data_IF_019044157417
#
_entry.id   IF_019044157417
#
_cell.length_a   1.000
_cell.length_b   1.000
_cell.length_c   1.000
_cell.angle_alpha   90.00
_cell.angle_beta   90.00
_cell.angle_gamma   90.00
#
_symmetry.space_group_name_H-M   'P 1'
#
loop_
_entity.id
_entity.type
_entity.pdbx_description
1 polymer ?
#
# COMPACT_ATOMS: atom_id res chain seq x y z
N UNK A 1 -9.47 23.26 4.05
CA UNK A 1 -9.61 21.90 5.19
C UNK A 1 -11.03 21.38 4.82
N UNK A 2 -11.26 20.46 3.73
CA UNK A 2 -12.27 19.90 3.28
C UNK A 2 -12.64 18.39 3.75
N UNK A 3 -13.00 18.19 4.70
CA UNK A 3 -13.18 16.65 5.28
C UNK A 3 -14.40 16.37 4.71
N UNK A 4 -13.39 14.99 3.61
CA UNK A 4 -13.97 13.92 3.21
C UNK A 4 -14.78 13.05 3.22
N UNK A 5 -16.12 13.19 3.78
CA UNK A 5 -16.28 11.46 4.22
C UNK A 5 -16.74 10.67 3.70
N UNK A 6 -15.65 9.22 3.28
CA UNK A 6 -16.20 8.48 2.77
C UNK A 6 -17.66 7.23 3.35
N UNK A 7 -18.59 7.21 3.07
CA UNK A 7 -19.77 6.61 3.54
C UNK A 7 -19.25 5.17 3.18
N UNK A 8 -19.12 4.30 4.46
CA UNK A 8 -19.32 2.89 4.04
C UNK A 8 -20.53 2.11 3.90
N UNK A 9 -20.43 1.65 2.31
CA UNK A 9 -21.09 0.39 2.58
C UNK A 9 -21.58 -0.63 2.91
N UNK A 10 -22.41 -1.57 3.97
CA UNK A 10 -22.04 -2.47 4.28
C UNK A 10 -23.09 -3.26 3.49
N UNK A 11 -22.42 -4.33 2.56
CA UNK A 11 -23.23 -4.99 2.02
C UNK A 11 -23.37 -6.63 2.86
N UNK A 12 -24.73 -7.14 2.82
CA UNK A 12 -24.88 -8.34 4.16
C UNK A 12 -26.03 -8.97 3.05
N UNK A 13 -25.86 -9.94 2.64
CA UNK A 13 -26.62 -10.47 1.63
C UNK A 13 -27.48 -11.87 2.80
N UNK A 14 -28.98 -12.18 2.47
CA UNK A 14 -29.25 -12.80 2.96
C UNK A 14 -29.71 -13.79 2.36
N UNK A 15 -29.10 -15.08 1.97
CA UNK A 15 -29.41 -16.32 1.73
C UNK A 15 -31.03 -17.30 2.30
N UNK A 16 -31.83 -16.68 1.50
CA UNK A 16 -33.20 -18.42 1.89
C UNK A 16 -32.67 -19.85 0.98
N UNK A 17 -33.48 -20.62 1.84
CA UNK A 17 -32.83 -21.79 1.56
C UNK A 17 -33.62 -22.46 0.31
N UNK A 18 -34.10 -21.37 -0.51
CA UNK A 18 -34.38 -22.04 -2.04
C UNK A 18 -34.33 -21.48 -3.35
N UNK A 19 -32.75 -21.25 -3.05
CA UNK A 19 -31.95 -21.11 -4.31
C UNK A 19 -31.95 -19.78 -5.72
N UNK A 20 -32.73 -18.80 -4.73
CA UNK A 20 -33.11 -17.77 -5.36
C UNK A 20 -32.57 -16.58 -5.15
N UNK A 21 -31.78 -15.97 -5.67
CA UNK A 21 -31.09 -14.93 -5.39
C UNK A 21 -32.10 -13.55 -5.01
N UNK A 22 -32.32 -13.14 -3.82
CA UNK A 22 -33.36 -11.87 -3.05
C UNK A 22 -32.45 -10.50 -3.78
N UNK A 23 -33.44 -9.47 -4.01
CA UNK A 23 -33.81 -8.55 -4.58
C UNK A 23 -32.69 -7.75 -3.28
N UNK A 24 -31.51 -6.53 -4.22
CA UNK A 24 -30.78 -5.89 -3.36
C UNK A 24 -31.27 -4.18 -2.83
N UNK A 25 -31.05 -4.63 -1.71
CA UNK A 25 -31.65 -3.61 -0.48
C UNK A 25 -30.63 -2.85 -0.65
N UNK A 26 -30.48 -1.43 -0.77
CA UNK A 26 -30.09 -0.44 -0.13
C UNK A 26 -30.75 0.62 0.77
N UNK A 27 -29.72 0.40 1.89
CA UNK A 27 -30.56 0.86 3.07
C UNK A 27 -29.86 2.08 3.44
N UNK A 28 -29.90 3.59 3.18
CA UNK A 28 -29.25 4.75 3.75
C UNK A 28 -29.46 4.72 5.40
N UNK A 29 -28.38 4.48 5.91
CA UNK A 29 -28.15 4.73 7.46
C UNK A 29 -27.91 6.29 7.42
N UNK A 30 -29.18 7.05 6.94
CA UNK A 30 -28.62 8.55 7.96
C UNK A 30 -29.93 8.17 9.31
N UNK A 31 -29.35 8.36 9.60
CA UNK A 31 -29.12 8.54 11.58
C UNK A 31 -29.99 10.42 11.28
N UNK A 32 -31.39 10.32 12.08
CA UNK A 32 -31.86 11.32 11.96
C UNK A 32 -31.19 12.62 12.64
N UNK A 33 -30.91 13.42 12.22
CA UNK A 33 -31.43 14.95 12.19
C UNK A 33 -32.20 15.62 11.55
N UNK A 34 -33.20 16.34 12.24
CA UNK A 34 -34.47 17.12 12.28
C UNK A 34 -33.94 18.27 11.85
N UNK A 35 -34.09 19.19 10.71
CA UNK A 35 -34.01 20.33 10.24
C UNK A 35 -35.19 20.51 9.84
N UNK A 36 -36.08 21.40 10.78
CA UNK A 36 -37.50 21.89 10.57
C UNK A 36 -36.71 23.66 9.44
N UNK A 37 -37.81 23.71 8.48
CA UNK A 37 -37.73 24.86 7.76
C UNK A 37 -39.44 25.03 7.60
N UNK A 38 -40.25 25.85 7.88
CA UNK A 38 -41.46 26.04 7.53
C UNK A 38 -41.48 26.84 5.79
N UNK A 39 -43.20 26.21 5.98
CA UNK A 39 -43.95 27.09 4.86
C UNK A 39 -43.84 28.06 4.38
N UNK A 40 -43.83 28.48 3.15
CA UNK A 40 -43.74 29.45 2.27
C UNK A 40 -44.61 29.63 1.19
N UNK A 41 -45.69 29.13 0.32
CA UNK A 41 -46.53 29.28 -0.71
C UNK A 41 -45.76 30.60 -2.13
N UNK A 42 -46.51 29.96 -2.71
CA UNK A 42 -47.35 30.56 -4.17
C UNK A 42 -46.38 31.10 -4.97
N UNK A 43 -46.87 30.90 -6.27
CA UNK A 43 -47.46 31.25 -7.83
C UNK A 43 -46.22 32.03 -8.59
N UNK A 44 -46.74 32.12 -9.97
CA UNK A 44 -47.34 31.29 -11.03
C UNK A 44 -46.87 32.21 -12.41
N UNK A 45 -46.89 31.58 -13.56
CA UNK A 45 -46.99 32.06 -14.78
C UNK A 45 -45.35 32.68 -15.38
N UNK A 46 -45.25 32.12 -17.19
CA UNK A 46 -45.31 31.90 -18.62
C UNK A 46 -45.15 33.03 -18.94
N UNK A 47 -44.64 32.77 -20.26
CA UNK A 47 -44.26 33.19 -21.32
C UNK A 47 -42.96 33.93 -21.95
N UNK A 48 -42.08 32.84 -23.03
CA UNK A 48 -42.50 32.82 -24.04
C UNK A 48 -41.46 34.14 -25.00
N UNK A 49 -40.19 33.32 -25.52
CA UNK A 49 -40.02 33.71 -27.12
C UNK A 49 -38.51 33.13 -27.81
N UNK A 50 -38.96 32.05 -28.60
CA UNK A 50 -38.46 32.08 -30.01
C UNK A 50 -37.13 32.11 -30.66
N UNK A 51 -36.64 30.75 -30.87
CA UNK A 51 -36.29 30.87 -32.51
C UNK A 51 -34.52 31.46 -32.53
N UNK A 52 -33.71 30.86 -33.15
CA UNK A 52 -33.46 29.75 -34.40
C UNK A 52 -32.52 29.59 -35.16
N UNK A 53 -31.34 28.36 -35.11
CA UNK A 53 -31.58 28.00 -36.37
C UNK A 53 -30.02 27.49 -36.51
N UNK A 54 -29.39 26.70 -37.20
CA UNK A 54 -28.25 26.65 -38.37
C UNK A 54 -26.67 26.12 -37.88
N UNK A 55 -26.39 25.01 -37.94
CA UNK A 55 -26.12 24.42 -39.08
C UNK A 55 -24.80 24.50 -39.27
N UNK A 56 -23.53 23.35 -38.92
CA UNK A 56 -22.35 22.74 -39.77
C UNK A 56 -22.01 23.03 -40.93
N UNK A 57 -20.39 22.31 -41.18
CA UNK A 57 -19.50 21.24 -40.76
C UNK A 57 -18.37 21.80 -42.05
N UNK A 58 -16.92 20.67 -41.69
CA UNK A 58 -15.84 20.14 -42.93
C UNK A 58 -14.70 20.95 -43.03
N UNK A 59 -13.72 20.50 -42.19
CA UNK A 59 -12.98 19.20 -43.09
C UNK A 59 -11.34 20.04 -43.79
N UNK A 60 -10.03 19.58 -44.10
CA UNK A 60 -9.00 19.24 -44.45
C UNK A 60 -8.11 20.46 -44.41
N UNK A 61 -7.01 20.50 -44.23
CA UNK A 61 -5.80 18.68 -44.81
C UNK A 61 -4.51 19.16 -43.99
N UNK A 62 -3.38 17.99 -43.78
CA UNK A 62 -2.43 18.02 -43.75
C UNK A 62 -1.25 19.39 -44.35
N UNK A 63 0.20 19.20 -43.60
CA UNK A 63 1.34 19.65 -44.09
C UNK A 63 2.20 18.81 -43.11
N UNK A 64 3.06 17.90 -43.33
CA UNK A 64 4.33 17.56 -42.52
C UNK A 64 5.35 18.61 -42.27
N UNK A 65 5.86 18.36 -41.06
CA UNK A 65 7.07 19.08 -40.60
C UNK A 65 8.06 18.79 -39.92
N UNK A 66 8.56 17.66 -40.38
CA UNK A 66 9.71 17.16 -39.34
C UNK A 66 10.77 17.79 -38.92
N UNK A 67 10.60 18.05 -37.28
CA UNK A 67 11.68 18.02 -36.47
C UNK A 67 11.51 17.70 -35.59
N UNK A 68 12.90 16.67 -35.11
CA UNK A 68 13.55 16.01 -34.27
C UNK A 68 13.46 17.72 -33.18
N UNK A 69 12.55 18.30 -32.74
CA UNK A 69 12.83 19.03 -31.42
C UNK A 69 12.46 17.82 -30.07
N UNK A 70 13.67 17.16 -29.55
CA UNK A 70 13.45 16.73 -28.03
C UNK A 70 13.35 17.36 -27.32
N UNK A 71 12.09 18.56 -26.99
CA UNK A 71 11.63 19.06 -25.76
C UNK A 71 11.41 18.26 -24.68
N UNK A 72 12.52 18.01 -23.94
CA UNK A 72 12.43 17.15 -22.28
C UNK A 72 11.01 17.62 -21.44
N UNK A 73 10.09 17.03 -22.19
CA UNK A 73 8.36 17.90 -21.73
C UNK A 73 8.50 17.07 -20.16
N UNK A 74 8.42 18.20 -19.40
CA UNK A 74 8.14 17.80 -17.99
C UNK A 74 7.46 16.53 -17.57
N UNK A 75 7.43 15.75 -17.11
CA UNK A 75 6.74 14.11 -16.99
C UNK A 75 5.90 14.76 -15.96
N UNK A 76 4.34 14.74 -16.32
CA UNK A 76 3.67 14.39 -15.55
C UNK A 76 3.43 13.66 -14.27
N UNK A 77 3.42 13.86 -12.95
CA UNK A 77 2.98 12.89 -11.72
C UNK A 77 2.42 12.01 -12.41
N UNK A 78 2.73 10.79 -12.00
CA UNK A 78 1.51 9.28 -12.53
C UNK A 78 2.02 8.27 -11.27
N UNK A 79 1.57 7.29 -11.34
CA UNK A 79 1.44 6.26 -11.09
C UNK A 79 2.04 4.91 -12.18
N UNK A 80 2.87 3.80 -11.92
CA UNK A 80 3.07 3.06 -12.70
C UNK A 80 3.61 1.62 -11.65
N UNK A 81 2.57 0.76 -12.60
CA UNK A 81 3.42 -0.66 -11.81
C UNK A 81 4.54 -1.15 -12.15
N UNK A 82 5.25 -1.68 -11.01
CA UNK A 82 6.61 -2.41 -11.94
C UNK A 82 6.60 -3.72 -12.17
N UNK A 83 8.13 -4.06 -12.75
CA UNK A 83 7.69 -5.16 -13.61
C UNK A 83 7.25 -6.71 -12.67
N UNK A 84 7.38 -6.64 -11.46
CA UNK A 84 7.03 -7.78 -10.37
C UNK A 84 5.11 -7.79 -10.45
N UNK A 85 4.78 -6.74 -11.14
CA UNK A 85 2.88 -6.81 -11.50
C UNK A 85 2.20 -6.72 -10.15
N UNK A 86 2.82 -6.04 -9.09
CA UNK A 86 2.25 -5.66 -7.67
C UNK A 86 2.59 -4.51 -7.46
N UNK A 87 3.87 -4.15 -7.41
CA UNK A 87 4.34 -2.72 -6.90
C UNK A 87 3.81 -1.30 -7.69
N UNK A 88 3.17 -0.57 -6.39
CA UNK A 88 3.20 0.20 -7.12
C UNK A 88 4.04 1.86 -6.93
N UNK A 89 4.38 2.22 -7.92
CA UNK A 89 5.63 3.32 -8.17
C UNK A 89 4.86 4.21 -8.89
N UNK A 90 5.48 5.79 -8.10
CA UNK A 90 5.37 7.08 -8.14
C UNK A 90 6.34 7.50 -8.96
N UNK A 91 6.35 8.00 -9.88
CA UNK A 91 7.22 8.84 -10.96
C UNK A 91 7.88 10.14 -10.72
N UNK A 92 8.84 10.44 -11.26
CA UNK A 92 10.35 11.34 -10.28
C UNK A 92 9.69 12.83 -10.34
N UNK A 93 8.21 13.15 -11.07
CA UNK A 93 7.45 14.12 -11.51
C UNK A 93 6.53 14.50 -9.88
N UNK A 94 6.11 12.82 -9.22
CA UNK A 94 5.18 13.42 -8.03
C UNK A 94 5.91 13.58 -6.67
N UNK A 95 5.39 14.04 -5.60
CA UNK A 95 5.63 14.09 -4.38
C UNK A 95 4.68 13.83 -3.35
N UNK A 96 5.33 14.04 -1.89
CA UNK A 96 4.64 13.46 -1.33
C UNK A 96 3.25 14.34 -0.66
N UNK A 97 2.09 13.86 -0.23
CA UNK A 97 0.87 14.41 -0.46
C UNK A 97 0.28 14.75 -2.02
N UNK A 98 0.44 13.97 -2.95
CA UNK A 98 -0.27 13.91 -4.31
C UNK A 98 -1.18 13.07 -3.88
N UNK A 99 -2.30 13.01 -4.83
CA UNK A 99 -3.89 11.63 -4.74
C UNK A 99 -3.67 11.91 -6.22
N UNK A 100 -2.86 10.06 -6.48
CA UNK A 100 -2.14 9.45 -8.35
C UNK A 100 -3.29 8.76 -8.42
N UNK A 101 -4.08 8.50 -9.61
CA UNK A 101 -5.02 7.72 -10.09
C UNK A 101 -4.38 6.65 -11.13
N UNK A 102 -4.14 5.45 -10.37
CA UNK A 102 -4.13 4.01 -11.72
C UNK A 102 -5.62 2.97 -11.53
N UNK A 103 -5.37 2.41 -12.79
CA UNK A 103 -6.56 2.02 -12.62
C UNK A 103 -8.15 2.56 -12.45
N UNK A 104 -8.45 3.82 -11.51
CA UNK A 104 -9.47 4.49 -11.68
C UNK A 104 -9.58 4.24 -10.07
N UNK A 105 -8.45 3.89 -9.39
CA UNK A 105 -8.33 3.66 -8.24
C UNK A 105 -7.49 4.84 -7.72
N UNK A 106 -7.62 6.00 -6.87
CA UNK A 106 -6.89 6.71 -5.95
C UNK A 106 -5.71 6.90 -4.85
N UNK A 107 -4.86 7.12 -4.74
CA UNK A 107 -4.17 6.14 -4.21
C UNK A 107 -3.03 7.61 -3.70
N UNK A 108 -2.74 7.81 -2.23
CA UNK A 108 -2.08 8.77 -1.58
C UNK A 108 -0.50 8.64 -1.91
N UNK A 109 0.58 9.87 -2.22
CA UNK A 109 1.42 9.29 -2.44
C UNK A 109 2.03 9.57 -0.62
N UNK A 110 2.97 9.21 -0.25
CA UNK A 110 3.29 9.34 1.21
C UNK A 110 5.31 9.37 1.21
N UNK A 111 5.18 10.25 2.69
CA UNK A 111 6.61 9.93 3.19
C UNK A 111 6.54 9.37 4.78
N UNK A 112 7.87 9.26 5.25
CA UNK A 112 7.97 8.68 6.04
C UNK A 112 6.72 9.47 7.53
N UNK A 113 6.98 10.61 7.30
CA UNK A 113 6.15 11.47 8.37
C UNK A 113 4.46 11.18 8.44
N UNK A 114 4.10 11.57 7.12
CA UNK A 114 2.62 11.10 6.62
C UNK A 114 2.44 9.32 6.76
N UNK A 115 3.15 8.80 6.65
CA UNK A 115 3.36 7.50 6.71
C UNK A 115 3.02 6.62 8.72
N UNK A 116 3.86 7.29 8.91
CA UNK A 116 3.89 7.41 10.39
C UNK A 116 2.22 7.85 11.16
N UNK A 117 2.25 8.89 10.57
CA UNK A 117 0.70 9.81 10.77
C UNK A 117 -0.49 8.95 10.48
N UNK A 118 -0.53 8.42 9.47
CA UNK A 118 -1.79 7.43 9.20
C UNK A 118 -1.62 6.22 9.68
N UNK A 119 -0.65 5.30 10.00
CA UNK A 119 -0.35 4.13 10.10
C UNK A 119 -0.91 4.62 12.08
N UNK A 120 -0.77 5.29 12.74
CA UNK A 120 -1.06 5.61 14.28
C UNK A 120 -2.55 5.82 14.58
N UNK A 121 -3.54 6.19 13.01
CA UNK A 121 -4.90 6.49 12.94
C UNK A 121 -5.26 4.82 12.82
N UNK A 122 -5.90 3.79 14.05
CA UNK A 122 -6.55 2.88 13.44
C UNK A 122 -7.82 2.53 12.64
N UNK A 123 -7.91 3.76 11.92
CA UNK A 123 -9.25 3.94 10.80
C UNK A 123 -9.60 4.27 9.18
N UNK A 124 -8.12 4.11 9.01
CA UNK A 124 -7.14 4.56 7.61
C UNK A 124 -7.24 3.29 7.17
N UNK A 125 -7.31 3.01 5.78
CA UNK A 125 -7.17 2.00 5.06
C UNK A 125 -5.51 2.03 4.30
N UNK A 126 -4.89 1.47 4.64
CA UNK A 126 -3.23 1.88 4.55
C UNK A 126 -3.08 0.95 3.11
N UNK A 127 -3.92 0.48 2.66
CA UNK A 127 -3.96 -0.33 1.28
C UNK A 127 -3.56 0.50 0.14
N UNK A 128 -3.85 1.87 -0.16
CA UNK A 128 -3.81 3.05 -0.79
C UNK A 128 -3.22 3.90 -1.11
N UNK A 129 -1.58 3.10 0.14
CA UNK A 129 -0.80 4.48 -0.25
C UNK A 129 0.59 4.08 -1.04
N UNK A 130 1.07 4.86 -1.71
CA UNK A 130 2.44 4.73 -2.37
C UNK A 130 3.60 5.33 -1.62
N UNK A 131 4.58 4.10 -1.34
CA UNK A 131 5.72 4.19 -0.48
C UNK A 131 6.91 4.83 -0.98
N UNK A 132 6.76 5.27 -1.88
CA UNK A 132 8.30 5.76 -3.54
C UNK A 132 8.82 6.54 -2.57
N UNK A 133 8.67 7.53 -1.42
CA UNK A 133 8.72 8.03 -0.30
C UNK A 133 9.94 7.99 0.67
N UNK A 134 9.27 6.64 1.20
CA UNK A 134 9.73 6.25 2.40
C UNK A 134 11.14 5.67 2.12
N UNK A 135 11.91 5.88 3.78
CA UNK A 135 13.15 5.02 3.55
C UNK A 135 13.33 4.61 5.39
N UNK A 136 12.34 4.78 5.97
CA UNK A 136 12.20 4.48 7.12
C UNK A 136 10.94 3.69 7.57
N UNK A 137 11.02 2.13 8.24
CA UNK A 137 9.67 1.49 8.15
C UNK A 137 10.11 0.84 9.68
N UNK A 138 11.46 1.49 10.33
CA UNK A 138 11.23 1.39 11.81
C UNK A 138 9.58 1.39 12.75
N UNK A 139 9.77 0.13 13.32
CA UNK A 139 8.82 0.23 14.41
C UNK A 139 7.25 0.50 13.78
N UNK A 140 6.81 0.91 12.22
CA UNK A 140 5.51 1.66 12.17
C UNK A 140 4.29 0.33 12.49
N UNK A 141 4.83 -0.78 12.20
CA UNK A 141 3.40 -2.07 13.19
C UNK A 141 3.62 -2.72 14.56
N UNK A 142 4.67 -1.89 15.73
CA UNK A 142 5.16 -2.65 16.64
C UNK A 142 4.04 -2.88 17.10
N UNK A 143 3.59 -3.79 17.88
CA UNK A 143 2.61 -4.29 19.12
C UNK A 143 1.28 -4.55 18.06
N UNK A 144 1.07 -3.99 16.97
CA UNK A 144 0.00 -3.80 16.36
C UNK A 144 -0.96 -5.61 16.00
N UNK A 145 -1.87 -5.38 16.92
CA UNK A 145 -2.72 -6.40 16.71
C UNK A 145 -3.73 -6.82 15.64
N UNK A 146 -3.81 -5.65 14.35
CA UNK A 146 -5.07 -5.90 13.85
C UNK A 146 -3.89 -4.84 12.83
N UNK A 147 -3.66 -6.22 11.81
CA UNK A 147 -2.79 -5.37 10.77
C UNK A 147 -3.92 -5.97 9.59
N UNK A 148 -4.89 -5.45 9.12
CA UNK A 148 -5.90 -5.79 7.98
C UNK A 148 -5.51 -4.84 6.49
N UNK A 149 -4.26 -4.73 6.28
CA UNK A 149 -4.50 -4.12 4.68
C UNK A 149 -3.36 -5.42 4.11
N UNK A 150 -3.72 -5.44 2.59
CA UNK A 150 -2.75 -6.00 1.85
C UNK A 150 -1.73 -5.09 1.40
N UNK A 151 -0.59 -5.20 2.21
CA UNK A 151 0.30 -4.11 2.22
C UNK A 151 1.91 -4.50 1.01
N UNK A 152 1.32 -5.78 0.21
CA UNK A 152 2.56 -6.09 -0.93
C UNK A 152 2.70 -5.27 -1.72
N UNK A 153 2.00 -4.41 -2.19
CA UNK A 153 1.98 -3.27 -3.16
C UNK A 153 3.13 -2.38 -2.76
N UNK A 154 3.54 -1.98 -1.75
CA UNK A 154 3.99 -0.84 -1.24
C UNK A 154 5.71 -1.01 -2.15
N UNK A 155 5.78 0.15 -2.30
CA UNK A 155 7.14 0.72 -2.84
C UNK A 155 8.20 0.28 -1.84
N UNK A 156 8.91 -0.25 -1.15
CA UNK A 156 9.83 -0.72 -0.60
C UNK A 156 12.08 -0.19 -1.02
N UNK A 157 11.80 -0.08 -2.48
CA UNK A 157 13.04 -0.04 -3.52
C UNK A 157 14.01 1.02 -2.57
N UNK A 158 13.69 2.35 -1.73
CA UNK A 158 14.25 2.88 -1.25
C UNK A 158 14.37 3.20 0.54
N UNK A 159 13.81 2.19 0.90
CA UNK A 159 14.04 1.56 2.45
C UNK A 159 15.02 1.15 2.75
N UNK A 160 15.88 1.72 4.06
CA UNK A 160 16.94 1.44 4.53
C UNK A 160 16.61 1.17 5.71
N UNK A 161 15.88 1.01 6.45
CA UNK A 161 15.66 0.49 7.96
C UNK A 161 14.35 -0.32 8.36
N UNK A 162 14.09 -0.99 8.89
CA UNK A 162 12.98 -2.31 8.85
C UNK A 162 12.98 -2.27 10.65
N UNK A 163 13.75 -2.21 11.36
CA UNK A 163 13.55 -2.31 12.46
C UNK A 163 12.76 -2.16 12.95
N UNK A 164 12.25 -3.71 14.12
CA UNK A 164 11.10 -3.66 14.45
C UNK A 164 9.68 -3.54 14.16
N UNK A 165 9.44 -3.27 12.73
CA UNK A 165 8.97 -3.43 11.38
C UNK A 165 7.67 -3.81 12.56
N UNK A 166 7.50 -5.50 12.15
CA UNK A 166 6.46 -6.29 12.79
C UNK A 166 6.55 -6.91 14.07
N UNK A 167 7.66 -6.03 14.85
CA UNK A 167 8.16 -6.59 16.35
C UNK A 167 6.64 -6.94 17.15
N UNK A 168 6.10 -7.77 17.83
CA UNK A 168 4.73 -8.35 18.52
C UNK A 168 3.75 -7.79 17.48
N UNK A 169 3.74 -8.10 16.22
CA UNK A 169 2.51 -8.12 15.62
C UNK A 169 2.07 -9.36 15.27
N UNK A 170 1.53 -10.17 16.83
CA UNK A 170 0.98 -11.30 16.90
C UNK A 170 0.36 -12.38 15.49
N UNK A 171 -0.47 -11.72 15.20
CA UNK A 171 -1.55 -12.27 14.33
C UNK A 171 -1.30 -11.84 12.49
N UNK A 172 -0.03 -11.00 12.20
CA UNK A 172 0.20 -10.37 10.63
C UNK A 172 1.01 -11.29 10.21
N UNK A 173 0.51 -11.96 8.94
CA UNK A 173 0.86 -13.08 8.21
C UNK A 173 0.61 -12.32 6.29
N UNK A 174 0.74 -11.35 6.41
CA UNK A 174 0.42 -10.86 5.03
C UNK A 174 1.92 -11.16 4.01
N UNK A 175 1.70 -11.53 2.87
CA UNK A 175 2.77 -11.56 1.80
C UNK A 175 3.66 -10.40 1.19
N UNK A 176 5.02 -10.53 1.95
CA UNK A 176 5.83 -9.98 1.36
C UNK A 176 7.33 -9.72 0.70
N UNK A 177 7.00 -10.93 -0.23
CA UNK A 177 7.65 -11.44 -1.20
C UNK A 177 8.37 -10.51 -2.47
N UNK A 178 6.95 -9.83 -2.57
CA UNK A 178 7.33 -8.17 -3.27
C UNK A 178 8.28 -7.39 -3.28
N UNK A 179 8.41 -7.31 -1.95
CA UNK A 179 9.40 -5.56 -1.11
C UNK A 179 11.01 -5.97 -1.48
N UNK A 180 10.92 -5.04 -2.36
CA UNK A 180 12.61 -4.99 -2.51
C UNK A 180 13.12 -4.63 -1.36
N UNK A 181 14.11 -5.11 -0.97
CA UNK A 181 14.78 -5.42 0.24
C UNK A 181 16.69 -4.92 0.40
N UNK A 182 16.91 -4.57 -1.26
CA UNK A 182 18.24 -4.52 -1.72
C UNK A 182 19.00 -2.94 -1.12
N UNK A 183 18.10 -1.94 -0.31
CA UNK A 183 18.96 -1.09 0.22
C UNK A 183 18.93 -0.99 1.31
N UNK A 184 18.51 -2.18 2.54
CA UNK A 184 17.83 -2.23 3.58
C UNK A 184 19.38 -2.64 4.57
N UNK A 185 19.64 -1.77 5.69
CA UNK A 185 20.49 -2.55 6.37
C UNK A 185 20.55 -2.74 7.44
N UNK A 186 19.12 -2.36 8.25
CA UNK A 186 19.17 -2.98 9.44
C UNK A 186 17.54 -3.83 9.54
N UNK A 187 17.41 -4.81 10.02
CA UNK A 187 16.20 -5.62 9.91
C UNK A 187 15.96 -6.12 11.79
N UNK A 188 16.68 -5.59 12.50
CA UNK A 188 16.96 -6.25 14.08
C UNK A 188 15.48 -6.18 14.46
N UNK A 189 15.19 -7.01 15.41
CA UNK A 189 13.39 -7.21 16.11
C UNK A 189 12.27 -7.18 14.91
N UNK A 190 12.73 -7.52 13.59
CA UNK A 190 11.94 -7.32 12.64
C UNK A 190 10.60 -7.62 12.54
N UNK A 191 10.67 -9.18 13.19
CA UNK A 191 9.54 -10.32 13.22
C UNK A 191 9.61 -10.73 14.53
N UNK A 192 10.25 -9.79 15.69
CA UNK A 192 10.32 -10.65 16.98
C UNK A 192 8.79 -10.71 17.51
N UNK A 193 8.17 -12.27 17.83
CA UNK A 193 7.17 -12.47 18.63
C UNK A 193 6.27 -12.23 17.32
N UNK A 194 6.57 -11.96 16.19
CA UNK A 194 5.17 -11.96 15.04
C UNK A 194 4.55 -13.61 14.90
N UNK A 195 4.12 -14.04 15.75
CA UNK A 195 3.59 -15.47 16.30
C UNK A 195 3.12 -16.10 15.38
N UNK A 196 2.39 -15.61 14.53
CA UNK A 196 1.50 -16.31 13.32
C UNK A 196 2.43 -15.80 11.93
N UNK A 197 3.29 -15.39 11.36
CA UNK A 197 4.26 -15.28 10.49
C UNK A 197 4.73 -15.99 9.94
N UNK A 198 4.65 -16.52 8.73
CA UNK A 198 5.18 -17.44 8.32
C UNK A 198 5.31 -17.86 6.17
N UNK A 199 5.11 -16.56 6.08
CA UNK A 199 5.61 -16.17 4.54
C UNK A 199 7.14 -16.40 4.06
N UNK A 200 7.17 -16.92 2.66
CA UNK A 200 8.50 -16.90 2.47
C UNK A 200 8.74 -15.62 1.83
N UNK A 201 10.40 -15.73 2.75
CA UNK A 201 11.23 -14.49 2.42
C UNK A 201 12.63 -15.03 2.22
N UNK A 202 12.61 -15.92 1.09
CA UNK A 202 13.79 -16.58 0.49
C UNK A 202 14.08 -15.56 -0.19
N UNK A 203 13.29 -15.24 -1.12
CA UNK A 203 13.76 -13.99 -2.23
C UNK A 203 14.28 -12.65 -1.86
N UNK A 204 14.26 -12.27 -0.50
CA UNK A 204 15.33 -11.40 -0.24
C UNK A 204 16.56 -11.02 0.05
N UNK A 205 16.86 -9.69 -0.57
CA UNK A 205 18.55 -9.27 -0.68
C UNK A 205 18.18 -8.53 0.42
N UNK A 206 19.98 -9.60 1.01
CA UNK A 206 20.29 -9.16 2.10
C UNK A 206 21.56 -8.31 2.06
N UNK A 207 22.18 -8.64 0.92
CA UNK A 207 23.55 -8.26 0.72
C UNK A 207 24.35 -6.93 1.38
N UNK A 208 22.98 -5.68 1.76
CA UNK A 208 23.82 -4.93 2.29
C UNK A 208 22.97 -4.47 3.59
N UNK A 209 22.19 -5.42 4.41
CA UNK A 209 22.08 -5.75 5.92
C UNK A 209 23.41 -5.65 6.84
N UNK A 210 23.72 -5.19 7.75
CA UNK A 210 24.60 -4.79 9.05
C UNK A 210 23.97 -5.46 9.98
N UNK A 211 22.74 -5.30 10.45
CA UNK A 211 21.82 -5.83 11.53
C UNK A 211 20.82 -6.74 11.49
N UNK A 212 20.75 -7.53 12.23
CA UNK A 212 19.99 -8.70 12.07
C UNK A 212 19.75 -9.61 13.57
N UNK A 213 19.96 -8.18 14.47
CA UNK A 213 19.80 -9.04 16.10
C UNK A 213 17.90 -9.04 16.39
N UNK A 214 17.67 -10.60 16.88
CA UNK A 214 16.83 -10.88 17.03
C UNK A 214 15.35 -11.05 16.20
N UNK A 215 15.67 -10.92 15.00
CA UNK A 215 14.79 -10.57 13.89
C UNK A 215 13.74 -11.97 13.91
N UNK A 216 13.72 -12.84 14.10
CA UNK A 216 12.94 -13.63 14.57
C UNK A 216 12.75 -14.43 15.83
N UNK A 217 13.19 -13.33 16.59
CA UNK A 217 13.15 -14.04 18.17
C UNK A 217 11.12 -14.24 18.45
N UNK A 218 11.11 -15.53 18.88
CA UNK A 218 9.91 -16.20 19.69
C UNK A 218 8.99 -15.87 18.22
N UNK A 219 9.47 -15.95 16.59
CA UNK A 219 8.54 -15.78 15.90
C UNK A 219 8.40 -18.22 16.10
N UNK A 220 7.09 -18.23 16.25
CA UNK A 220 7.15 -19.30 17.00
C UNK A 220 6.63 -20.36 15.75
N UNK A 221 5.79 -19.89 14.72
CA UNK A 221 5.69 -20.59 13.61
C UNK A 221 6.69 -20.39 12.55
N UNK A 222 7.60 -19.34 12.64
CA UNK A 222 8.33 -18.92 11.05
C UNK A 222 9.60 -20.74 11.15
N UNK A 223 9.10 -20.76 10.08
CA UNK A 223 10.16 -22.26 9.31
C UNK A 223 10.58 -22.22 7.97
N UNK A 224 10.49 -21.21 7.20
CA UNK A 224 11.12 -20.66 5.75
C UNK A 224 12.45 -20.74 5.61
N UNK A 225 12.85 -21.61 4.46
CA UNK A 225 14.29 -21.56 4.17
C UNK A 225 14.93 -19.89 3.78
N UNK A 226 16.25 -19.77 4.97
CA UNK A 226 16.84 -18.34 4.58
C UNK A 226 18.30 -18.89 3.86
N UNK A 227 18.49 -20.16 3.84
CA UNK A 227 19.84 -20.39 3.68
C UNK A 227 20.87 -20.05 2.33
N UNK A 228 19.68 -19.08 1.33
CA UNK A 228 20.25 -18.56 -0.06
C UNK A 228 20.34 -17.34 0.67
N UNK A 229 20.24 -16.57 1.82
CA UNK A 229 20.44 -14.90 1.75
C UNK A 229 21.88 -14.69 1.90
N UNK A 230 21.92 -13.34 1.17
CA UNK A 230 23.50 -12.57 1.12
C UNK A 230 23.90 -12.39 2.11
N UNK A 231 24.86 -12.52 3.65
CA UNK A 231 25.11 -12.33 4.95
C UNK A 231 26.32 -12.13 4.97
N UNK A 232 26.92 -11.51 3.65
CA UNK A 232 28.39 -11.50 3.99
C UNK A 232 29.24 -10.20 4.36
N UNK A 233 27.95 -9.55 5.14
CA UNK A 233 28.45 -8.46 6.14
C UNK A 233 28.42 -8.22 7.72
N UNK A 234 28.13 -10.06 7.78
CA UNK A 234 27.74 -10.20 9.24
C UNK A 234 28.29 -11.16 9.14
N UNK A 235 29.84 -11.33 10.07
CA UNK A 235 30.54 -12.18 10.28
C UNK A 235 30.20 -13.59 11.07
N UNK A 236 29.33 -13.27 12.50
CA UNK A 236 29.14 -14.11 13.28
C UNK A 236 27.29 -14.30 13.69
N UNK A 237 27.01 -14.87 13.48
CA UNK A 237 25.24 -15.30 14.09
C UNK A 237 24.65 -14.28 15.08
N UNK A 238 23.94 -13.17 14.30
CA UNK A 238 23.38 -11.83 15.36
C UNK A 238 22.81 -12.94 16.64
N UNK A 239 22.69 -11.74 17.91
CA UNK A 239 21.98 -12.37 18.83
C UNK A 239 20.73 -12.71 18.68
N UNK A 240 20.48 -13.69 19.25
CA UNK A 240 19.14 -14.01 19.41
C UNK A 240 18.08 -14.33 17.82
N UNK A 241 19.09 -14.37 16.80
CA UNK A 241 17.97 -14.12 15.81
C UNK A 241 16.79 -14.87 15.25
N UNK A 242 16.77 -15.99 15.65
CA UNK A 242 15.59 -17.00 15.69
C UNK A 242 15.42 -17.49 17.02
N UNK A 243 15.99 -17.47 18.32
CA UNK A 243 15.90 -18.39 19.57
C UNK A 243 13.92 -18.01 19.83
N UNK A 244 13.85 -19.60 19.85
CA UNK A 244 12.12 -19.71 19.85
C UNK A 244 11.49 -19.55 18.70
N UNK A 245 11.56 -19.32 17.51
CA UNK A 245 11.23 -20.07 15.90
C UNK A 245 11.27 -21.09 15.55
N UNK A 246 10.56 -21.99 14.59
CA UNK A 246 10.61 -23.21 14.10
C UNK A 246 11.27 -23.16 13.34
N UNK A 247 12.41 -22.43 12.90
CA UNK A 247 13.52 -22.72 11.92
C UNK A 247 14.34 -23.52 12.11
N UNK A 248 14.44 -24.22 11.11
CA UNK A 248 15.92 -25.32 11.16
C UNK A 248 16.98 -24.93 11.11
N UNK A 249 17.68 -25.89 11.77
CA UNK A 249 19.53 -25.11 11.52
C UNK A 249 19.81 -25.23 9.90
N UNK A 250 19.33 -26.37 8.86
CA UNK A 250 19.59 -26.37 7.77
C UNK A 250 18.79 -24.99 6.86
N UNK A 251 18.09 -24.40 7.31
CA UNK A 251 17.17 -23.27 6.58
C UNK A 251 18.15 -21.65 6.93
N UNK A 252 18.88 -21.95 8.21
CA UNK A 252 19.68 -20.78 8.39
C UNK A 252 20.88 -20.14 7.82
N UNK A 253 20.49 -18.45 7.12
CA UNK A 253 21.89 -18.00 6.46
C UNK A 253 23.36 -18.44 7.07
N UNK A 254 23.83 -18.87 6.27
CA UNK A 254 25.29 -19.15 6.09
C UNK A 254 26.23 -17.99 6.19
N UNK A 255 26.78 -17.39 7.73
CA UNK A 255 26.54 -16.43 7.88
C UNK A 255 27.99 -15.93 7.96
N UNK A 256 28.58 -14.55 7.00
CA UNK A 256 29.34 -14.28 6.65
C UNK A 256 29.83 -14.66 4.78
N UNK A 257 29.01 -15.37 4.66
CA UNK A 257 28.78 -15.48 2.97
C UNK A 257 27.94 -15.21 2.36
N UNK A 258 27.74 -15.02 1.03
CA UNK A 258 26.77 -14.80 -0.30
C UNK A 258 26.71 -16.25 -0.90
N UNK A 259 26.08 -16.90 -0.58
CA UNK A 259 25.57 -18.15 -1.69
C UNK A 259 25.00 -17.75 -2.94
N UNK A 260 26.02 -18.91 -4.05
CA UNK A 260 25.74 -18.51 -5.81
C UNK A 260 24.50 -18.65 -6.46
#
# INVERSE_FOLDING_TARGET
MLLSFLVAIVISCTSDNSGVLGDLVVEDNLGSDVIEIGEGSENEQTETSETAEGAEEQSGSESEGEGSNSQEGAQTPGLYMEENGVTLVANSAAKPGDELVFEGITYLVVDNQMLRDIVTDDREDISLLVTTYVTDLSNIFENKQTITPNIAAWDTSNVTDMSYLFSGASVYNGVLSYWNTAKVTNMSYAFANALEYNQDLGDWNTSQVTQMDAMFSNATVFNQDLSGWCVSLIDKAPTNFSSGSSISQTSLPLWGTCPD
#
